data_IF_425814248011
#
_entry.id   IF_425814248011
#
_cell.length_a   1.000
_cell.length_b   1.000
_cell.length_c   1.000
_cell.angle_alpha   90.00
_cell.angle_beta   90.00
_cell.angle_gamma   90.00
#
_symmetry.space_group_name_H-M   'P 1'
#
loop_
_entity.id
_entity.type
_entity.pdbx_description
1 polymer ?
#
# COMPACT_ATOMS: atom_id res chain seq x y z
N UNK A 1 -9.72 -19.16 -31.03
CA UNK A 1 -8.39 -19.46 -30.07
C UNK A 1 -8.14 -18.67 -28.83
N UNK A 2 -9.05 -18.33 -28.03
CA UNK A 2 -9.10 -17.51 -26.52
C UNK A 2 -8.73 -18.10 -25.52
N UNK A 3 -7.01 -18.50 -25.76
CA UNK A 3 -6.87 -19.25 -24.05
C UNK A 3 -6.23 -17.74 -23.21
N UNK A 4 -7.90 -18.43 -22.30
CA UNK A 4 -7.86 -17.52 -20.94
C UNK A 4 -7.13 -17.97 -19.96
N UNK A 5 -6.18 -17.11 -19.57
CA UNK A 5 -4.97 -18.05 -19.32
C UNK A 5 -6.11 -18.21 -17.45
N UNK A 6 -6.02 -19.61 -17.74
CA UNK A 6 -6.60 -20.45 -16.56
C UNK A 6 -4.82 -21.06 -16.44
N UNK A 7 -4.71 -20.20 -14.90
CA UNK A 7 -3.18 -20.95 -14.39
C UNK A 7 -3.52 -21.94 -13.32
N UNK A 8 -4.07 -23.13 -14.11
CA UNK A 8 -3.96 -24.66 -13.62
C UNK A 8 -2.73 -24.83 -13.41
N UNK A 9 -1.95 -24.77 -12.06
CA UNK A 9 -1.02 -25.50 -11.69
C UNK A 9 0.10 -24.91 -11.12
N UNK A 10 0.69 -23.77 -11.23
CA UNK A 10 1.66 -23.33 -10.87
C UNK A 10 1.25 -21.42 -10.16
N UNK A 11 2.04 -21.29 -8.50
CA UNK A 11 1.84 -20.27 -7.83
C UNK A 11 0.87 -18.92 -8.36
N UNK A 12 -0.20 -18.71 -8.04
CA UNK A 12 -0.45 -17.53 -8.37
C UNK A 12 0.42 -16.54 -8.31
N UNK A 13 0.37 -15.25 -8.41
CA UNK A 13 1.40 -14.59 -8.79
C UNK A 13 1.10 -13.07 -7.73
N UNK A 14 1.87 -12.73 -7.13
CA UNK A 14 1.51 -11.89 -5.52
C UNK A 14 2.41 -10.53 -5.76
N UNK A 15 1.40 -9.63 -5.84
CA UNK A 15 0.99 -8.50 -5.97
C UNK A 15 1.19 -7.40 -4.68
N UNK A 16 2.32 -6.73 -4.26
CA UNK A 16 2.30 -5.69 -3.08
C UNK A 16 2.30 -4.46 -3.69
N UNK A 17 0.84 -4.02 -3.19
CA UNK A 17 0.67 -2.44 -3.76
C UNK A 17 0.63 -1.37 -2.23
N UNK A 18 1.90 -0.69 -2.48
CA UNK A 18 2.31 0.15 -1.43
C UNK A 18 1.84 1.92 -2.12
N UNK A 19 0.93 2.58 -1.96
CA UNK A 19 0.56 3.69 -2.40
C UNK A 19 1.26 4.47 -1.50
N UNK A 20 1.85 5.75 -2.55
CA UNK A 20 1.81 6.77 -1.81
C UNK A 20 1.06 7.61 -0.83
N UNK A 21 1.46 7.99 0.75
CA UNK A 21 0.56 8.09 1.79
C UNK A 21 -0.27 9.62 1.64
N UNK A 22 -1.22 9.97 -0.05
CA UNK A 22 -1.78 10.95 0.12
C UNK A 22 -2.98 10.60 -0.27
N UNK A 23 -3.98 11.48 0.03
CA UNK A 23 -5.46 11.27 -0.31
C UNK A 23 -5.69 10.82 -1.78
N UNK A 24 -5.01 11.35 -3.20
CA UNK A 24 -4.76 11.25 -4.23
C UNK A 24 -4.49 10.17 -4.91
N UNK A 25 -3.41 9.42 -4.37
CA UNK A 25 -2.73 8.04 -4.70
C UNK A 25 -3.38 6.99 -4.07
N UNK A 26 -4.27 7.30 -2.97
CA UNK A 26 -4.65 5.62 -2.12
C UNK A 26 -5.75 4.98 -3.43
N UNK A 27 -6.49 6.19 -3.88
CA UNK A 27 -7.49 5.54 -4.62
C UNK A 27 -7.61 4.64 -6.32
N UNK A 28 -6.55 5.47 -6.93
CA UNK A 28 -5.98 5.48 -8.48
C UNK A 28 -5.61 3.91 -7.81
N UNK A 29 -4.46 3.73 -6.89
CA UNK A 29 -3.83 2.48 -6.41
C UNK A 29 -4.68 1.26 -6.22
N UNK A 30 -5.82 1.85 -5.38
CA UNK A 30 -6.54 0.68 -5.05
C UNK A 30 -7.65 0.21 -6.26
N UNK A 31 -7.82 1.02 -7.63
CA UNK A 31 -8.64 0.89 -8.72
C UNK A 31 -7.40 -0.15 -9.38
N UNK A 32 -5.96 -0.37 -9.73
CA UNK A 32 -4.97 -0.73 -9.88
C UNK A 32 -4.96 -1.73 -9.27
N UNK A 33 -5.10 -2.32 -8.07
CA UNK A 33 -4.69 -3.18 -7.32
C UNK A 33 -6.38 -4.47 -7.55
N UNK A 34 -7.60 -4.09 -7.75
CA UNK A 34 -8.82 -4.36 -8.23
C UNK A 34 -8.67 -5.02 -9.76
N UNK A 35 -7.91 -4.15 -10.59
CA UNK A 35 -7.90 -4.57 -11.72
C UNK A 35 -6.54 -6.04 -11.64
N UNK A 36 -5.28 -5.69 -10.81
CA UNK A 36 -4.93 -7.12 -11.34
C UNK A 36 -5.56 -8.09 -10.34
N UNK A 37 -6.29 -8.11 -9.41
CA UNK A 37 -6.63 -9.15 -8.67
C UNK A 37 -7.74 -9.86 -9.98
N UNK A 38 -9.02 -9.10 -10.60
CA UNK A 38 -9.62 -9.74 -11.70
C UNK A 38 -8.41 -10.38 -12.70
N UNK A 39 -7.13 -10.07 -13.22
CA UNK A 39 -6.14 -10.95 -13.63
C UNK A 39 -5.50 -12.00 -13.18
N UNK A 40 -6.15 -12.79 -11.91
CA UNK A 40 -5.28 -13.84 -11.18
C UNK A 40 -4.21 -13.63 -10.59
N UNK A 41 -3.83 -12.20 -9.80
CA UNK A 41 -3.31 -11.43 -9.19
C UNK A 41 -3.75 -12.26 -7.53
N UNK A 42 -2.59 -12.48 -6.69
CA UNK A 42 -3.00 -12.53 -5.29
C UNK A 42 -2.40 -10.75 -4.79
N UNK A 43 -2.95 -10.42 -4.00
CA UNK A 43 -2.66 -8.47 -3.58
C UNK A 43 -2.69 -8.51 -2.01
N UNK A 44 -1.66 -7.83 -1.70
CA UNK A 44 -1.44 -7.52 -0.64
C UNK A 44 -1.87 -5.70 -0.84
N UNK A 45 -2.86 -5.04 -0.67
CA UNK A 45 -2.43 -3.75 -0.10
C UNK A 45 -2.34 -2.90 1.20
N UNK A 46 -0.98 -2.58 1.21
CA UNK A 46 -0.31 -1.77 2.16
C UNK A 46 -0.69 -0.35 2.61
N UNK A 47 -1.52 -0.25 3.65
CA UNK A 47 -1.77 1.31 4.03
C UNK A 47 -1.06 1.80 5.33
N UNK A 48 -0.43 3.41 5.29
CA UNK A 48 -0.54 3.15 6.61
C UNK A 48 -1.60 3.29 7.52
N UNK A 49 -0.85 2.66 9.20
CA UNK A 49 -2.00 2.69 10.33
C UNK A 49 -3.13 3.91 10.08
N UNK A 50 -2.22 4.92 10.25
CA UNK A 50 -3.01 6.16 10.03
C UNK A 50 -4.01 6.00 8.80
N UNK A 51 -3.63 6.18 7.43
CA UNK A 51 -4.54 5.93 6.38
C UNK A 51 -5.56 4.75 6.35
N UNK A 52 -5.24 3.57 7.12
CA UNK A 52 -5.97 2.77 7.52
C UNK A 52 -6.90 2.88 8.57
N UNK A 53 -6.89 3.58 9.45
CA UNK A 53 -7.50 3.90 10.75
C UNK A 53 -8.91 4.84 10.00
N UNK A 54 -8.49 5.97 9.03
CA UNK A 54 -9.15 6.53 8.43
C UNK A 54 -10.06 5.88 7.44
N UNK A 55 -10.01 5.32 6.90
CA UNK A 55 -10.57 3.89 5.99
C UNK A 55 -11.83 3.46 6.51
N UNK A 56 -11.47 2.75 7.81
CA UNK A 56 -12.77 2.58 8.50
C UNK A 56 -12.78 3.11 9.17
N UNK A 57 -12.97 4.44 9.37
CA UNK A 57 -13.58 5.14 10.07
C UNK A 57 -14.92 6.13 9.44
N UNK A 58 -13.95 6.32 8.05
CA UNK A 58 -15.03 6.68 6.61
C UNK A 58 -15.90 5.96 6.50
N UNK A 59 -15.66 4.32 6.00
CA UNK A 59 -16.41 3.46 5.01
C UNK A 59 -16.62 2.55 5.55
N UNK A 60 -16.74 2.78 7.10
CA UNK A 60 -17.44 1.18 8.25
C UNK A 60 -16.50 0.06 8.31
N UNK A 61 -16.61 -0.68 9.55
CA UNK A 61 -15.36 -1.58 9.56
C UNK A 61 -15.34 -2.67 8.90
N UNK A 62 -16.16 -2.78 7.84
CA UNK A 62 -15.89 -3.89 6.77
C UNK A 62 -15.37 -3.79 5.65
N UNK A 63 -15.01 -2.00 5.21
CA UNK A 63 -14.60 -1.56 4.45
C UNK A 63 -13.01 -2.14 4.10
N UNK A 64 -12.04 -2.91 4.99
CA UNK A 64 -10.66 -3.80 4.92
C UNK A 64 -11.18 -5.05 5.17
N UNK A 65 -12.78 -5.64 5.38
CA UNK A 65 -12.46 -6.65 5.10
C UNK A 65 -11.91 -7.21 3.49
N UNK A 66 -11.03 -8.34 3.03
CA UNK A 66 -10.69 -8.60 1.99
C UNK A 66 -11.41 -9.48 1.13
N UNK A 67 -10.91 -10.30 -0.08
CA UNK A 67 -11.78 -10.99 -0.75
C UNK A 67 -10.59 -12.17 -0.61
N UNK A 68 -11.12 -13.23 -0.79
CA UNK A 68 -10.17 -14.69 -1.23
C UNK A 68 -8.79 -13.96 -2.05
N UNK A 69 -7.76 -13.69 -1.68
CA UNK A 69 -6.34 -13.42 -2.34
C UNK A 69 -6.30 -11.80 -2.38
N UNK A 70 -7.07 -10.94 -2.00
CA UNK A 70 -7.06 -9.56 -2.03
C UNK A 70 -7.06 -9.33 -0.35
N UNK A 71 -5.85 -8.98 0.01
CA UNK A 71 -6.22 -8.33 1.55
C UNK A 71 -5.20 -6.96 1.57
N UNK A 72 -5.94 -6.62 2.74
CA UNK A 72 -5.16 -5.33 3.16
C UNK A 72 -4.33 -5.29 4.37
N UNK A 73 -3.27 -4.42 4.68
CA UNK A 73 -2.26 -4.97 4.99
C UNK A 73 -2.14 -3.07 6.16
N UNK A 74 -1.49 -3.05 7.27
CA UNK A 74 -1.20 -1.52 7.48
C UNK A 74 0.31 -1.51 8.24
N UNK A 75 0.98 -0.29 8.02
CA UNK A 75 2.58 -0.47 8.05
C UNK A 75 2.55 0.83 9.40
N UNK A 76 3.59 1.04 10.11
CA UNK A 76 3.39 2.68 10.75
C UNK A 76 4.50 3.20 9.99
N UNK A 77 3.39 4.54 9.44
CA UNK A 77 4.42 5.87 8.86
C UNK A 77 5.53 6.62 9.09
N UNK A 78 5.98 6.23 10.89
CA UNK A 78 7.46 6.66 11.21
C UNK A 78 6.71 8.34 11.81
N UNK A 79 5.83 8.81 11.61
CA UNK A 79 5.03 10.01 12.28
C UNK A 79 4.67 9.61 13.54
N UNK A 80 4.38 10.99 14.77
CA UNK A 80 4.23 11.22 15.89
C UNK A 80 2.38 10.71 15.96
N UNK A 81 1.89 9.82 16.84
CA UNK A 81 0.45 9.54 16.44
C UNK A 81 -0.62 11.12 16.66
N UNK A 82 -1.34 11.33 14.94
CA UNK A 82 -2.29 12.36 15.18
C UNK A 82 -3.35 11.80 15.30
N UNK A 83 -4.44 12.79 15.51
CA UNK A 83 -5.90 12.47 15.31
C UNK A 83 -6.26 12.11 13.91
N UNK A 84 -6.85 11.43 13.85
CA UNK A 84 -7.50 10.82 12.73
C UNK A 84 -7.96 11.48 11.45
N UNK A 85 -8.75 12.76 12.15
CA UNK A 85 -9.76 13.61 11.87
C UNK A 85 -8.59 14.71 11.03
N UNK A 86 -7.45 14.94 11.41
CA UNK A 86 -6.46 15.58 10.41
C UNK A 86 -6.36 15.36 9.45
N UNK A 87 -5.42 16.53 8.36
CA UNK A 87 -4.77 15.82 7.22
C UNK A 87 -3.15 15.44 7.24
N UNK A 88 -3.28 14.36 6.71
CA UNK A 88 -1.68 14.34 7.17
C UNK A 88 -0.81 15.06 7.10
N UNK A 89 0.39 15.35 7.17
CA UNK A 89 1.33 16.52 7.56
C UNK A 89 2.15 15.46 6.30
N UNK A 90 2.04 15.50 4.93
CA UNK A 90 2.75 14.95 3.77
C UNK A 90 4.10 15.75 3.60
N UNK A 91 4.43 17.05 4.02
CA UNK A 91 5.39 17.44 4.36
C UNK A 91 6.54 16.68 5.38
N UNK A 92 6.42 16.52 6.37
CA UNK A 92 6.98 15.60 7.51
C UNK A 92 6.82 14.31 7.08
N UNK A 93 5.87 13.17 6.44
CA UNK A 93 5.97 12.37 5.50
C UNK A 93 7.18 12.60 4.70
N UNK A 94 7.23 13.37 3.70
CA UNK A 94 8.60 13.31 2.97
C UNK A 94 9.92 13.44 2.52
N UNK A 95 9.85 14.19 4.27
CA UNK A 95 10.90 14.49 5.08
C UNK A 95 11.66 13.50 5.63
N UNK A 96 10.65 12.37 6.32
CA UNK A 96 10.94 11.04 6.65
C UNK A 96 11.24 10.12 5.77
N UNK A 97 10.85 10.02 4.53
CA UNK A 97 10.64 9.42 3.09
C UNK A 97 12.64 10.15 3.09
N UNK A 98 12.92 11.11 2.78
CA UNK A 98 14.20 11.60 2.21
C UNK A 98 15.27 11.72 3.30
N UNK A 99 14.87 11.30 4.54
CA UNK A 99 16.35 10.98 5.97
C UNK A 99 16.21 9.24 5.43
N UNK A 100 14.95 8.79 5.24
CA UNK A 100 15.06 6.87 5.37
C UNK A 100 15.72 6.72 4.39
N UNK A 101 15.80 7.10 3.27
CA UNK A 101 16.47 6.83 1.55
C UNK A 101 17.90 7.63 1.54
N UNK A 102 18.51 6.78 1.26
CA UNK A 102 20.12 7.36 0.88
C UNK A 102 20.02 8.44 -0.68
N UNK A 103 20.82 9.75 0.07
CA UNK A 103 20.64 11.16 -1.26
C UNK A 103 21.32 10.27 -1.90
N UNK A 104 22.48 9.81 -2.03
CA UNK A 104 23.47 9.66 -2.89
C UNK A 104 23.71 7.93 -3.06
N UNK A 105 23.90 6.99 -4.42
CA UNK A 105 24.55 5.95 -4.43
C UNK A 105 25.74 5.49 -3.20
N UNK A 106 26.17 6.85 -2.80
CA UNK A 106 27.70 6.04 -1.86
C UNK A 106 26.94 6.36 -1.20
N UNK A 107 26.28 6.97 -0.12
CA UNK A 107 25.51 6.76 1.12
C UNK A 107 24.16 5.46 1.19
N UNK A 108 24.18 5.06 0.30
CA UNK A 108 23.36 3.59 0.10
C UNK A 108 24.07 2.58 0.66
N UNK A 109 25.75 2.67 -0.19
CA UNK A 109 26.51 1.41 0.19
C UNK A 109 27.05 1.51 1.60
N UNK A 110 27.57 2.56 2.33
CA UNK A 110 28.01 2.89 3.55
C UNK A 110 26.68 2.42 4.74
N UNK A 111 25.75 2.34 4.23
CA UNK A 111 25.01 1.65 5.31
C UNK A 111 24.47 0.58 5.42
N UNK A 112 24.87 -0.18 4.46
CA UNK A 112 24.87 -1.40 4.11
C UNK A 112 25.62 -2.22 4.97
N UNK A 113 27.03 -1.81 5.20
CA UNK A 113 27.64 -2.02 5.93
C UNK A 113 28.14 -1.79 7.69
#
# INVERSE_FOLDING_TARGET
MSSIFHISGANKPHAVCLPYPAQGHITPMLKLAKLLHQRGFHITFVNTEYNHKRLLKSRGPKSLEGLPGFRFAAIPDGLPPTDTDSAQDIPSLLRLHQKALPRTPSEAYCRAE
#
